data_IF_275726147985
#
_entry.id   IF_275726147985
#
_cell.length_a   1.000
_cell.length_b   1.000
_cell.length_c   1.000
_cell.angle_alpha   90.00
_cell.angle_beta   90.00
_cell.angle_gamma   90.00
#
_symmetry.space_group_name_H-M   'P 1'
#
loop_
_entity.id
_entity.type
_entity.pdbx_description
1 polymer ?
#
# COMPACT_ATOMS: atom_id res chain seq x y z
N UNK A 1 -4.12 22.76 5.45
CA UNK A 1 -3.45 21.25 4.77
C UNK A 1 -3.34 20.00 5.31
N UNK A 2 -3.24 18.98 4.67
CA UNK A 2 -3.25 17.44 5.22
C UNK A 2 -1.80 17.54 5.00
N UNK A 3 -0.81 17.15 6.11
CA UNK A 3 0.58 16.96 5.94
C UNK A 3 0.82 15.72 5.22
N UNK A 4 1.78 15.89 4.20
CA UNK A 4 2.13 15.31 3.45
C UNK A 4 3.24 13.78 4.15
N UNK A 5 3.37 12.66 4.19
CA UNK A 5 4.05 11.65 5.10
C UNK A 5 5.15 11.45 4.19
N UNK A 6 4.42 10.34 3.27
CA UNK A 6 5.19 9.78 2.09
C UNK A 6 5.16 9.91 0.67
N UNK A 7 6.10 9.75 -0.22
CA UNK A 7 5.74 10.67 -1.61
C UNK A 7 6.20 8.69 -2.30
N UNK A 8 5.49 8.30 -3.39
CA UNK A 8 6.18 7.29 -4.38
C UNK A 8 6.06 8.28 -5.58
N UNK A 9 7.14 8.67 -6.09
CA UNK A 9 7.25 9.40 -7.62
C UNK A 9 8.79 8.68 -8.36
N UNK A 10 8.53 8.05 -9.31
CA UNK A 10 9.06 7.33 -10.06
C UNK A 10 10.52 8.45 -10.43
N UNK A 11 9.73 9.48 -11.27
CA UNK A 11 10.61 10.39 -11.80
C UNK A 11 11.66 11.02 -11.21
N UNK A 12 10.63 11.67 -9.82
CA UNK A 12 11.79 12.45 -8.93
C UNK A 12 12.46 11.38 -8.11
N UNK A 13 12.68 10.54 -7.96
CA UNK A 13 13.62 9.72 -7.90
C UNK A 13 14.45 9.12 -8.64
N UNK A 14 14.34 8.71 -10.04
CA UNK A 14 15.41 9.20 -11.06
C UNK A 14 16.05 10.41 -11.54
N UNK A 15 15.16 11.75 -11.05
CA UNK A 15 16.26 12.95 -11.75
C UNK A 15 16.98 12.66 -10.19
N UNK A 16 17.20 12.59 -8.88
CA UNK A 16 17.25 12.87 -7.75
C UNK A 16 18.40 11.53 -8.05
N UNK A 17 18.45 10.88 -8.02
CA UNK A 17 19.96 9.74 -8.55
C UNK A 17 20.53 10.13 -10.01
N UNK A 18 19.98 10.78 -11.00
CA UNK A 18 20.67 11.37 -12.13
C UNK A 18 21.78 12.40 -11.46
N UNK A 19 20.88 13.35 -10.81
CA UNK A 19 21.76 14.81 -9.91
C UNK A 19 22.64 13.92 -9.31
N UNK A 20 22.25 13.31 -8.45
CA UNK A 20 23.64 12.44 -7.85
C UNK A 20 24.77 11.96 -8.06
N UNK A 21 24.45 11.42 -9.20
CA UNK A 21 25.66 10.42 -10.42
C UNK A 21 26.42 11.76 -10.92
N UNK A 22 25.63 12.53 -11.28
CA UNK A 22 26.56 13.53 -11.89
C UNK A 22 27.81 13.95 -10.83
N UNK A 23 26.89 14.85 -9.70
CA UNK A 23 27.98 15.39 -8.46
C UNK A 23 29.33 14.48 -8.47
N UNK A 24 28.40 13.14 -8.10
CA UNK A 24 30.27 12.03 -7.92
C UNK A 24 31.00 12.13 -9.01
N UNK A 25 30.32 12.23 -10.07
CA UNK A 25 31.38 12.21 -11.66
C UNK A 25 31.74 10.87 -11.87
N UNK A 26 30.41 9.49 -11.39
CA UNK A 26 29.77 8.57 -11.99
C UNK A 26 29.53 8.12 -13.07
N UNK A 27 30.09 7.60 -14.03
CA UNK A 27 29.91 8.17 -15.78
C UNK A 27 30.10 9.28 -16.24
N UNK A 28 31.12 9.49 -16.34
CA UNK A 28 31.26 11.21 -16.81
C UNK A 28 31.06 11.12 -18.66
N UNK A 29 31.48 10.18 -18.83
CA UNK A 29 31.21 10.16 -20.33
C UNK A 29 29.78 9.81 -21.14
N UNK A 30 28.68 9.52 -20.06
CA UNK A 30 27.48 9.47 -20.77
C UNK A 30 26.75 10.87 -20.71
N UNK A 31 25.91 11.13 -21.82
CA UNK A 31 25.25 12.04 -22.07
C UNK A 31 23.71 12.39 -20.79
N UNK A 32 23.08 13.34 -20.34
CA UNK A 32 22.02 13.48 -19.43
C UNK A 32 21.17 12.35 -19.70
N UNK A 33 20.65 12.34 -21.09
CA UNK A 33 19.73 11.13 -21.61
C UNK A 33 20.25 9.94 -21.59
N UNK A 34 21.30 9.46 -21.56
CA UNK A 34 22.22 8.34 -21.74
C UNK A 34 22.13 7.90 -19.66
N UNK A 35 22.42 8.71 -19.17
CA UNK A 35 22.51 8.74 -18.32
C UNK A 35 21.18 8.39 -16.87
N UNK A 36 19.89 9.37 -17.65
CA UNK A 36 18.72 9.20 -17.51
C UNK A 36 17.98 7.77 -17.59
N UNK A 37 18.15 7.10 -18.76
CA UNK A 37 17.86 6.09 -19.35
C UNK A 37 18.81 4.87 -18.55
N UNK A 38 19.76 5.08 -18.24
CA UNK A 38 20.27 4.03 -17.62
C UNK A 38 20.11 3.97 -16.16
N UNK A 39 19.69 5.39 -15.78
CA UNK A 39 18.70 5.05 -13.82
C UNK A 39 17.44 4.59 -14.06
N UNK A 40 16.84 4.33 -15.66
CA UNK A 40 15.19 4.32 -15.49
C UNK A 40 15.22 2.54 -15.61
N UNK A 41 16.16 1.89 -15.72
CA UNK A 41 16.64 0.86 -16.07
C UNK A 41 17.20 -0.22 -14.84
N UNK A 42 17.12 1.02 -13.70
CA UNK A 42 18.00 0.11 -12.33
C UNK A 42 16.98 -0.20 -11.93
N UNK A 43 16.69 -1.28 -11.56
CA UNK A 43 15.80 -1.86 -10.80
C UNK A 43 15.91 -2.20 -9.06
N UNK A 44 17.43 -2.57 -8.70
CA UNK A 44 18.23 -2.14 -7.39
C UNK A 44 17.36 -0.73 -7.04
N UNK A 45 17.46 0.29 -7.74
CA UNK A 45 17.37 1.69 -7.27
C UNK A 45 15.53 1.22 -6.64
N UNK A 46 14.45 1.28 -7.66
CA UNK A 46 13.74 1.36 -7.15
C UNK A 46 12.91 0.25 -5.91
N UNK A 47 13.77 -0.67 -5.68
CA UNK A 47 13.51 -1.87 -4.97
C UNK A 47 13.45 -1.02 -3.45
N UNK A 48 15.01 -0.57 -3.62
CA UNK A 48 15.35 -0.29 -2.46
C UNK A 48 14.56 0.94 -2.18
N UNK A 49 14.16 2.00 -2.97
CA UNK A 49 13.05 3.11 -2.49
C UNK A 49 11.90 2.84 -2.27
N UNK A 50 11.38 1.37 -2.70
CA UNK A 50 9.82 0.89 -2.59
C UNK A 50 9.99 0.04 -0.97
N UNK A 51 10.85 -0.72 -0.86
CA UNK A 51 11.08 -1.38 0.50
C UNK A 51 11.18 0.09 1.59
N UNK A 52 12.11 1.17 1.88
CA UNK A 52 12.65 2.11 2.52
C UNK A 52 10.65 3.10 2.60
N UNK A 53 9.98 2.83 1.80
CA UNK A 53 8.77 3.88 1.71
C UNK A 53 7.83 2.92 2.70
N UNK A 54 7.64 1.48 2.26
CA UNK A 54 7.23 0.31 2.70
C UNK A 54 7.28 0.09 4.02
N UNK A 55 8.55 0.13 4.61
CA UNK A 55 9.10 0.26 6.21
C UNK A 55 8.40 1.40 7.13
N UNK A 56 8.80 2.65 5.89
CA UNK A 56 8.07 3.36 7.32
C UNK A 56 6.50 3.78 6.92
N UNK A 57 6.13 3.11 6.04
CA UNK A 57 4.97 2.86 6.34
C UNK A 57 4.30 2.19 7.19
N UNK A 58 4.81 1.17 7.35
CA UNK A 58 4.82 0.05 8.49
C UNK A 58 5.15 0.53 9.82
N UNK A 59 5.93 1.25 9.82
CA UNK A 59 6.02 1.66 10.98
C UNK A 59 5.43 2.77 11.63
N UNK A 60 4.38 3.46 10.89
CA UNK A 60 3.38 4.55 10.95
C UNK A 60 2.47 3.90 11.40
N UNK A 61 1.95 2.73 10.41
CA UNK A 61 0.71 1.68 10.76
C UNK A 61 0.66 0.86 12.42
N UNK A 62 1.99 0.44 12.78
CA UNK A 62 2.26 -0.07 13.79
C UNK A 62 1.65 0.64 15.36
N UNK A 63 1.86 1.97 14.81
CA UNK A 63 1.91 3.03 16.30
C UNK A 63 0.42 3.08 15.99
N UNK A 64 -0.12 3.48 14.82
CA UNK A 64 -1.39 3.74 14.87
C UNK A 64 -2.74 2.97 14.83
N UNK A 65 -2.47 1.58 14.28
CA UNK A 65 -3.29 0.48 14.55
C UNK A 65 -2.84 -0.81 14.34
N UNK A 66 -2.22 -1.16 16.08
CA UNK A 66 -1.46 -2.35 16.07
C UNK A 66 -2.54 -3.94 15.56
N UNK A 67 -3.62 -3.74 15.70
CA UNK A 67 -4.52 -4.61 15.64
C UNK A 67 -4.35 -4.97 14.01
N UNK A 68 -4.19 -4.38 13.07
CA UNK A 68 -3.81 -4.13 11.68
C UNK A 68 -5.16 -4.41 10.88
N UNK A 69 -6.79 -3.99 11.34
CA UNK A 69 -7.86 -4.26 10.20
C UNK A 69 -8.31 -2.41 9.82
N UNK A 70 -8.42 -2.39 8.56
CA UNK A 70 -8.49 -0.95 8.05
C UNK A 70 -9.42 -1.25 7.32
N UNK A 71 -10.84 0.10 7.22
CA UNK A 71 -11.44 0.13 6.34
C UNK A 71 -11.14 1.34 5.80
N UNK A 72 -11.49 1.52 4.22
CA UNK A 72 -10.68 2.02 3.42
C UNK A 72 -11.85 2.56 1.90
N UNK A 73 -12.04 4.14 2.06
CA UNK A 73 -12.84 4.87 1.24
C UNK A 73 -12.33 4.38 -0.11
N UNK A 74 -12.41 4.17 -1.24
CA UNK A 74 -11.79 5.30 -2.50
C UNK A 74 -13.19 5.99 -3.32
N UNK A 75 -12.53 7.01 -3.57
CA UNK A 75 -13.27 8.06 -4.42
C UNK A 75 -12.44 8.14 -5.88
N UNK A 76 -13.36 8.56 -6.61
CA UNK A 76 -13.24 8.97 -8.04
C UNK A 76 -11.92 8.21 -8.81
N UNK A 77 -12.14 6.81 -8.50
CA UNK A 77 -11.49 5.35 -9.22
C UNK A 77 -11.70 5.45 -10.60
N UNK A 78 -10.27 5.72 -11.57
CA UNK A 78 -10.14 5.48 -12.56
C UNK A 78 -11.11 6.29 -13.66
N UNK A 79 -11.03 6.41 -14.61
CA UNK A 79 -11.72 6.94 -15.95
C UNK A 79 -13.24 7.02 -15.67
N UNK A 80 -13.74 5.55 -14.72
CA UNK A 80 -15.23 5.98 -14.79
C UNK A 80 -15.57 6.66 -13.15
N UNK A 81 -14.59 7.13 -12.60
CA UNK A 81 -14.79 7.80 -11.09
C UNK A 81 -15.59 7.39 -10.34
N UNK A 82 -15.64 5.78 -9.86
CA UNK A 82 -16.56 5.09 -9.49
C UNK A 82 -15.76 5.33 -7.78
N UNK A 83 -16.92 5.36 -7.05
CA UNK A 83 -16.41 4.96 -5.78
C UNK A 83 -16.63 3.74 -4.92
N UNK A 84 -16.33 3.59 -3.98
CA UNK A 84 -16.29 2.31 -3.16
C UNK A 84 -15.86 1.94 -1.90
N UNK A 85 -15.82 1.09 -0.78
CA UNK A 85 -15.10 0.95 0.19
C UNK A 85 -15.02 -0.51 0.17
N UNK A 86 -13.85 -0.97 1.07
CA UNK A 86 -13.39 -2.17 1.64
C UNK A 86 -13.06 -2.25 3.09
N UNK A 87 -13.30 -3.76 4.03
CA UNK A 87 -12.36 -3.80 5.32
C UNK A 87 -11.60 -4.92 4.55
N UNK A 88 -10.08 -4.80 5.55
CA UNK A 88 -8.84 -5.48 5.05
C UNK A 88 -8.07 -5.33 6.03
N UNK A 89 -7.29 -6.68 6.40
CA UNK A 89 -6.34 -6.49 7.45
C UNK A 89 -4.80 -6.54 6.47
N UNK A 90 -3.71 -5.75 6.86
CA UNK A 90 -2.87 -5.48 6.88
C UNK A 90 -1.98 -4.94 7.38
N UNK A 91 -0.94 -5.96 8.20
CA UNK A 91 0.48 -5.48 9.15
C UNK A 91 1.11 -4.83 8.65
N UNK A 92 1.56 -4.60 7.46
CA UNK A 92 2.65 -4.46 6.24
C UNK A 92 2.26 -3.50 5.61
N UNK A 93 3.08 -1.95 5.30
CA UNK A 93 3.05 -0.58 4.20
C UNK A 93 2.70 -1.59 3.01
N UNK A 94 3.70 -2.62 2.68
CA UNK A 94 3.31 -2.85 0.91
C UNK A 94 1.73 -3.63 1.55
N UNK A 95 1.42 -4.88 2.01
CA UNK A 95 0.14 -4.81 2.06
C UNK A 95 -0.82 -4.13 2.53
N UNK A 96 -1.02 -2.69 3.05
CA UNK A 96 -1.80 -1.86 2.35
C UNK A 96 -2.16 -1.68 1.58
N UNK A 97 -0.68 -0.98 0.84
CA UNK A 97 -0.67 -0.39 -0.56
C UNK A 97 -1.33 -1.37 -1.23
N UNK A 98 -1.11 -2.71 -1.52
CA UNK A 98 -1.48 -3.20 -2.44
C UNK A 98 -3.26 -3.71 -2.44
N UNK A 99 -3.37 -3.66 -1.45
CA UNK A 99 -5.15 -3.42 -0.89
C UNK A 99 -5.74 -2.03 -1.40
N UNK A 100 -5.25 -1.10 -1.67
CA UNK A 100 -5.95 0.04 -2.03
C UNK A 100 -5.63 0.28 -3.42
N UNK A 101 -4.21 -0.01 -3.64
CA UNK A 101 -3.65 0.86 -5.11
C UNK A 101 -4.16 -0.24 -6.22
N UNK A 102 -4.48 0.14 -7.23
CA UNK A 102 -4.35 -0.87 -8.56
C UNK A 102 -3.13 -1.21 -8.51
N UNK A 103 -3.43 -2.36 -9.42
CA UNK A 103 -1.97 -2.90 -9.98
C UNK A 103 -1.24 -2.51 -11.12
N UNK A 104 -1.03 -1.56 -11.17
CA UNK A 104 -0.13 -0.96 -12.10
C UNK A 104 1.33 0.10 -11.79
N UNK A 105 1.52 0.82 -12.73
CA UNK A 105 2.35 1.70 -12.87
C UNK A 105 1.87 3.54 -11.93
N UNK A 106 1.94 3.13 -10.44
CA UNK A 106 1.60 4.54 -9.88
C UNK A 106 2.67 5.52 -8.97
N UNK A 107 2.02 6.50 -9.18
CA UNK A 107 2.46 7.89 -8.59
C UNK A 107 1.83 8.06 -7.64
N UNK A 108 1.89 8.31 -6.42
CA UNK A 108 0.97 8.63 -5.12
C UNK A 108 1.62 9.32 -4.03
N UNK A 109 0.99 9.62 -3.39
CA UNK A 109 1.13 10.66 -2.25
C UNK A 109 0.48 10.11 -0.88
N UNK A 110 0.83 10.05 0.30
CA UNK A 110 0.50 9.60 1.56
C UNK A 110 0.06 10.78 2.22
N UNK A 111 -0.80 11.41 2.92
CA UNK A 111 -1.06 11.98 3.67
C UNK A 111 -1.91 12.37 5.28
N UNK A 112 -1.38 12.57 6.01
CA UNK A 112 -2.49 12.28 7.58
C UNK A 112 -3.71 12.87 7.30
N UNK A 113 -4.32 11.71 7.97
CA UNK A 113 -5.69 11.64 7.84
C UNK A 113 -6.51 11.39 9.46
N UNK A 114 -7.91 11.61 9.61
CA UNK A 114 -8.27 11.42 10.75
C UNK A 114 -7.61 12.00 11.93
N UNK A 115 -6.71 12.96 11.45
CA UNK A 115 -6.23 13.49 12.98
C UNK A 115 -5.09 12.68 13.48
N UNK A 116 -4.15 11.80 12.41
CA UNK A 116 -3.12 11.39 13.16
C UNK A 116 -3.50 9.83 13.32
N UNK A 117 -4.32 9.20 12.86
CA UNK A 117 -5.03 7.83 13.07
C UNK A 117 -5.14 7.18 11.82
N UNK A 118 -5.33 7.88 10.54
CA UNK A 118 -5.31 7.15 9.18
C UNK A 118 -4.03 7.90 8.15
N UNK A 119 -4.66 7.34 7.11
CA UNK A 119 -4.20 7.88 6.12
C UNK A 119 -5.16 7.93 4.69
N UNK A 120 -4.71 9.22 4.03
CA UNK A 120 -5.45 10.03 3.02
C UNK A 120 -3.98 9.52 1.48
N UNK A 121 -4.54 8.31 0.65
CA UNK A 121 -3.68 8.47 -0.70
C UNK A 121 -4.05 9.04 -1.85
N UNK A 122 -3.64 9.79 -2.27
CA UNK A 122 -3.97 10.45 -3.69
C UNK A 122 -3.01 9.85 -5.05
N UNK A 123 -3.95 9.28 -5.64
CA UNK A 123 -3.43 8.25 -6.72
C UNK A 123 -3.16 8.88 -8.34
N UNK A 124 -2.06 8.71 -9.22
CA UNK A 124 -1.81 9.05 -10.45
C UNK A 124 -1.25 7.97 -11.18
N UNK A 125 -2.71 7.69 -11.97
CA UNK A 125 -1.80 6.58 -12.56
C UNK A 125 -2.64 6.50 -14.22
N UNK A 126 -2.34 5.52 -15.52
CA UNK A 126 -2.80 6.02 -16.85
C UNK A 126 -4.23 6.36 -17.03
N UNK A 127 -5.42 5.65 -16.31
CA UNK A 127 -6.83 5.86 -15.84
C UNK A 127 -7.18 7.49 -15.17
N UNK A 128 -6.04 7.76 -14.78
CA UNK A 128 -6.55 8.84 -13.40
C UNK A 128 -5.24 9.59 -13.22
N UNK A 129 -4.47 10.45 -14.84
CA UNK A 129 -3.89 10.83 -14.70
C UNK A 129 -3.40 12.39 -13.95
N UNK A 130 -4.46 12.98 -13.43
CA UNK A 130 -4.61 14.68 -12.92
C UNK A 130 -5.01 14.14 -11.38
N UNK A 131 -4.70 13.01 -10.55
CA UNK A 131 -4.71 12.75 -9.62
C UNK A 131 -5.97 12.75 -8.92
N UNK A 132 -7.14 12.72 -9.14
CA UNK A 132 -8.31 12.91 -8.65
C UNK A 132 -8.79 11.63 -8.02
N UNK A 133 -8.07 10.38 -8.16
CA UNK A 133 -8.01 9.30 -7.33
C UNK A 133 -7.73 9.55 -5.90
N UNK A 134 -8.67 9.32 -4.73
CA UNK A 134 -8.60 9.69 -3.56
C UNK A 134 -8.67 8.09 -2.61
N UNK A 135 -7.68 7.59 -1.92
CA UNK A 135 -8.26 6.96 -1.16
C UNK A 135 -7.97 7.29 0.99
N UNK A 136 -9.19 7.02 1.22
CA UNK A 136 -9.10 7.44 2.97
C UNK A 136 -9.40 5.80 3.45
N UNK A 137 -8.23 5.95 4.14
CA UNK A 137 -7.41 4.87 5.40
C UNK A 137 -7.95 4.68 6.39
N UNK A 138 -8.74 4.37 7.42
CA UNK A 138 -9.30 4.58 8.82
C UNK A 138 -8.77 3.21 9.47
N UNK A 139 -7.95 3.07 10.85
CA UNK A 139 -8.09 2.21 11.28
C UNK A 139 -9.46 1.21 12.01
N UNK A 140 -10.06 0.31 11.87
CA UNK A 140 -11.04 -0.41 12.57
C UNK A 140 -10.86 -0.58 13.97
N UNK A 141 -11.19 0.48 14.65
CA UNK A 141 -11.57 0.19 16.10
C UNK A 141 -12.82 -0.88 16.87
N UNK A 142 -13.56 -1.44 16.19
CA UNK A 142 -14.81 -2.35 16.24
C UNK A 142 -13.93 -3.66 15.95
N UNK A 143 -14.61 -4.22 17.41
CA UNK A 143 -14.37 -6.30 17.06
C UNK A 143 -15.43 -6.71 16.10
N UNK A 144 -16.38 -5.67 15.07
CA UNK A 144 -17.21 -6.18 14.32
C UNK A 144 -16.71 -5.77 12.70
N UNK A 145 -16.97 -6.43 11.85
CA UNK A 145 -17.10 -6.35 10.43
C UNK A 145 -18.18 -5.39 10.21
N UNK A 146 -18.67 -3.80 9.70
CA UNK A 146 -19.25 -3.06 9.36
C UNK A 146 -20.31 -3.09 8.25
N UNK A 147 -19.49 -4.19 7.41
CA UNK A 147 -20.90 -4.61 6.37
C UNK A 147 -21.25 -5.91 6.73
N UNK A 148 -21.20 -6.64 7.51
CA UNK A 148 -21.42 -8.03 7.57
C UNK A 148 -22.19 -8.21 9.59
N UNK A 149 -21.68 -7.29 9.90
CA UNK A 149 -21.78 -6.95 12.01
C UNK A 149 -21.24 -8.82 12.02
N UNK A 150 -19.53 -9.14 11.67
CA UNK A 150 -19.24 -10.37 12.04
C UNK A 150 -18.55 -9.65 12.98
N UNK A 151 -17.82 -10.54 13.72
CA UNK A 151 -17.00 -10.13 15.05
C UNK A 151 -15.57 -10.51 13.82
N UNK A 152 -14.55 -9.38 14.13
CA UNK A 152 -12.74 -9.74 13.70
C UNK A 152 -12.58 -10.68 14.52
N UNK A 153 -12.26 -11.69 14.38
CA UNK A 153 -11.41 -12.85 15.66
C UNK A 153 -9.64 -11.92 16.12
N UNK A 154 -9.74 -10.97 17.08
CA UNK A 154 -8.94 -10.87 17.63
C UNK A 154 -7.87 -12.07 17.87
N UNK A 155 -6.73 -12.17 17.28
CA UNK A 155 -5.63 -13.11 17.68
C UNK A 155 -5.60 -14.54 17.47
N UNK A 156 -4.05 -14.43 16.54
CA UNK A 156 -2.92 -15.67 16.98
C UNK A 156 -4.02 -16.85 17.20
N UNK A 157 -3.90 -17.59 16.30
CA UNK A 157 -3.19 -19.23 16.47
C UNK A 157 -3.82 -20.36 16.74
N UNK A 158 -5.72 -20.49 16.65
CA UNK A 158 -6.39 -21.68 17.06
C UNK A 158 -7.60 -21.53 15.80
N UNK A 159 -7.95 -22.09 15.22
CA UNK A 159 -8.97 -22.53 14.58
C UNK A 159 -10.40 -22.25 14.56
N UNK A 160 -10.84 -21.53 12.96
CA UNK A 160 -11.66 -22.43 12.18
C UNK A 160 -13.32 -21.89 13.30
N UNK A 161 -14.10 -20.98 12.77
CA UNK A 161 -15.91 -20.70 12.64
C UNK A 161 -16.08 -21.17 13.17
N UNK A 162 -17.40 -20.13 13.78
CA UNK A 162 -18.60 -20.54 14.20
C UNK A 162 -19.87 -19.37 13.39
N UNK A 163 -20.77 -19.46 12.29
CA UNK A 163 -22.19 -18.47 12.40
C UNK A 163 -22.79 -19.11 11.45
N UNK A 164 -23.84 -19.42 11.99
CA UNK A 164 -25.20 -20.62 11.09
C UNK A 164 -25.55 -19.31 9.75
N UNK A 165 -25.70 -17.76 9.42
CA UNK A 165 -25.56 -17.15 8.28
C UNK A 165 -24.57 -17.45 7.40
N UNK A 166 -24.62 -17.46 6.47
CA UNK A 166 -23.45 -17.63 5.26
C UNK A 166 -22.66 -16.93 5.52
N UNK A 167 -21.30 -16.96 4.87
CA UNK A 167 -20.07 -16.93 4.78
C UNK A 167 -20.07 -15.03 3.91
N UNK A 168 -20.01 -14.39 4.17
CA UNK A 168 -19.66 -13.48 3.57
C UNK A 168 -18.38 -13.38 2.94
N UNK A 169 -18.75 -13.25 1.48
CA UNK A 169 -17.32 -13.83 0.57
C UNK A 169 -16.81 -12.61 0.55
N UNK A 170 -17.00 -11.13 0.78
CA UNK A 170 -15.49 -10.60 1.25
C UNK A 170 -14.62 -10.75 2.41
N UNK A 171 -14.96 -11.15 3.14
CA UNK A 171 -13.84 -11.57 4.03
C UNK A 171 -13.08 -12.70 4.21
N UNK A 172 -13.49 -13.79 3.23
CA UNK A 172 -12.74 -15.38 3.35
C UNK A 172 -12.17 -15.27 2.03
N UNK A 173 -12.28 -14.96 0.95
CA UNK A 173 -10.94 -15.26 -0.07
C UNK A 173 -9.49 -15.25 0.18
N UNK A 174 -9.36 -14.18 1.41
CA UNK A 174 -7.33 -14.49 1.59
C UNK A 174 -7.07 -15.10 2.54
N UNK A 175 -8.07 -16.06 3.52
CA UNK A 175 -7.48 -16.84 4.29
C UNK A 175 -7.13 -18.30 3.48
N UNK A 176 -7.28 -18.36 1.99
CA UNK A 176 -6.88 -19.56 1.55
C UNK A 176 -5.60 -19.80 1.01
N UNK A 177 -5.00 -18.65 0.95
CA UNK A 177 -3.69 -18.77 -0.07
C UNK A 177 -2.15 -18.68 1.06
N UNK A 178 -2.49 -18.56 2.44
CA UNK A 178 -1.07 -18.05 3.36
C UNK A 178 -0.76 -19.46 4.00
N UNK A 179 -1.57 -20.50 3.65
CA UNK A 179 -1.68 -22.04 4.44
C UNK A 179 -0.48 -23.10 3.82
N UNK A 180 -0.19 -22.97 2.23
CA UNK A 180 0.80 -23.59 1.78
C UNK A 180 1.83 -23.23 1.74
N UNK A 181 2.80 -23.44 2.96
CA UNK A 181 4.32 -23.60 3.02
C UNK A 181 4.67 -24.01 4.29
N UNK A 182 4.10 -24.89 4.89
CA UNK A 182 5.28 -25.20 6.53
C UNK A 182 5.14 -27.16 5.86
N UNK A 183 6.00 -26.72 4.96
CA UNK A 183 6.76 -28.87 4.81
C UNK A 183 7.30 -29.05 6.06
N UNK A 184 7.04 -30.04 6.97
CA UNK A 184 7.18 -30.72 7.76
C UNK A 184 8.34 -31.71 7.71
N UNK A 185 9.46 -31.44 7.09
CA UNK A 185 10.71 -31.89 7.24
C UNK A 185 11.04 -32.83 8.57
N UNK A 186 10.61 -33.41 9.53
CA UNK A 186 11.06 -34.33 10.45
C UNK A 186 11.79 -35.79 9.68
N UNK A 187 13.20 -36.48 9.74
CA UNK A 187 13.81 -37.10 9.81
C UNK A 187 13.59 -38.29 8.10
#
# INVERSE_FOLDING_TARGET
MARRLLTWDTLAIIEGEVESRRASGEYPHLSDAELFRKVCEDHDLFHFHWRDLCDALTEMMEKQNPAGWWYAEAHNFGWRKLDGHKTFRAGAGEKLLRQILPDTECTFHVYDYAGGRGFAVNNFHHDSPVGKEWYYVEPLDHAECPDCGQEFLHDAGERAFIGEHGLCSLCCEYYQHDVEEVADDTE
#
